data_IF_024485716309
#
_entry.id   IF_024485716309
#
_cell.length_a   1.000
_cell.length_b   1.000
_cell.length_c   1.000
_cell.angle_alpha   90.00
_cell.angle_beta   90.00
_cell.angle_gamma   90.00
#
_symmetry.space_group_name_H-M   'P 1'
#
loop_
_entity.id
_entity.type
_entity.pdbx_description
1 polymer ?
#
# COMPACT_ATOMS: atom_id res chain seq x y z
N UNK A 1 -69.33 -87.88 -6.86
CA UNK A 1 -69.11 -87.02 -8.19
C UNK A 1 -70.67 -86.82 -8.53
N UNK A 2 -70.90 -85.82 -8.82
CA UNK A 2 -72.11 -84.81 -9.23
C UNK A 2 -71.86 -84.64 -10.73
N UNK A 3 -72.89 -85.28 -11.93
CA UNK A 3 -72.87 -84.88 -13.20
C UNK A 3 -73.82 -83.49 -13.04
N UNK A 4 -72.81 -82.75 -13.63
CA UNK A 4 -73.10 -81.11 -13.93
C UNK A 4 -74.38 -80.93 -14.76
N UNK A 5 -75.52 -80.20 -14.24
CA UNK A 5 -76.99 -80.35 -15.18
C UNK A 5 -76.83 -79.96 -16.43
N UNK A 6 -76.07 -79.66 -17.25
CA UNK A 6 -75.59 -78.83 -18.43
C UNK A 6 -75.67 -80.43 -19.40
N UNK A 7 -74.64 -81.64 -18.73
CA UNK A 7 -74.13 -82.83 -19.21
C UNK A 7 -75.39 -83.45 -19.30
N UNK A 8 -76.45 -83.19 -18.52
CA UNK A 8 -78.14 -84.13 -18.59
C UNK A 8 -78.78 -83.53 -19.15
N UNK A 9 -79.03 -82.09 -19.67
CA UNK A 9 -79.80 -82.05 -21.20
C UNK A 9 -79.23 -82.10 -22.41
N UNK A 10 -78.07 -82.43 -22.27
CA UNK A 10 -77.73 -82.85 -23.61
C UNK A 10 -77.81 -84.14 -23.83
N UNK A 11 -77.62 -84.78 -23.00
CA UNK A 11 -77.91 -86.82 -23.01
C UNK A 11 -79.46 -86.42 -22.92
N UNK A 12 -79.84 -86.05 -22.59
CA UNK A 12 -81.89 -85.77 -22.76
C UNK A 12 -82.09 -85.59 -24.34
N UNK A 13 -81.71 -84.60 -24.51
CA UNK A 13 -82.17 -83.97 -25.81
C UNK A 13 -81.65 -85.35 -26.82
N UNK A 14 -80.87 -85.49 -26.75
CA UNK A 14 -79.68 -86.80 -27.69
C UNK A 14 -80.88 -88.18 -27.30
N UNK A 15 -81.42 -88.51 -26.68
CA UNK A 15 -82.26 -89.28 -26.30
C UNK A 15 -83.52 -89.39 -27.40
N UNK A 16 -84.34 -88.14 -26.83
CA UNK A 16 -85.20 -87.84 -27.55
C UNK A 16 -85.19 -87.78 -29.30
N UNK A 17 -83.87 -87.26 -29.63
CA UNK A 17 -83.86 -87.46 -30.85
C UNK A 17 -83.41 -88.42 -31.49
N UNK A 18 -82.87 -89.30 -30.92
CA UNK A 18 -82.96 -90.95 -31.31
C UNK A 18 -84.37 -91.71 -31.39
N UNK A 19 -84.76 -91.37 -30.12
CA UNK A 19 -86.15 -91.94 -29.93
C UNK A 19 -86.87 -91.30 -30.98
N UNK A 20 -87.14 -89.80 -31.77
CA UNK A 20 -87.54 -89.56 -33.17
C UNK A 20 -87.41 -90.20 -34.48
N UNK A 21 -86.24 -90.21 -34.28
CA UNK A 21 -85.10 -90.76 -34.85
C UNK A 21 -85.68 -92.63 -35.50
N UNK A 22 -85.94 -93.31 -34.42
CA UNK A 22 -86.31 -94.96 -34.55
C UNK A 22 -87.77 -94.40 -34.73
N UNK A 23 -88.64 -93.45 -34.51
CA UNK A 23 -89.86 -93.39 -34.67
C UNK A 23 -90.04 -92.85 -36.53
N UNK A 24 -89.29 -92.38 -36.85
CA UNK A 24 -89.34 -91.49 -38.26
C UNK A 24 -89.22 -92.86 -38.82
N UNK A 25 -87.80 -93.75 -39.06
CA UNK A 25 -87.56 -95.30 -39.19
C UNK A 25 -88.70 -95.95 -39.08
N UNK A 26 -89.27 -95.99 -38.29
CA UNK A 26 -90.55 -97.02 -38.34
C UNK A 26 -91.91 -96.53 -38.74
N UNK A 27 -91.87 -95.12 -38.54
CA UNK A 27 -93.45 -95.01 -39.35
C UNK A 27 -93.08 -94.71 -41.43
N UNK A 28 -92.05 -94.24 -41.23
CA UNK A 28 -91.62 -93.79 -42.90
C UNK A 28 -90.66 -94.98 -43.41
N UNK A 29 -90.06 -96.35 -43.09
CA UNK A 29 -89.31 -97.45 -43.86
C UNK A 29 -90.22 -97.51 -44.53
N UNK A 30 -89.33 -98.70 -45.21
CA UNK A 30 -89.91 -98.95 -46.54
C UNK A 30 -90.21 -101.18 -45.74
N UNK A 31 -91.43 -100.93 -45.66
CA UNK A 31 -91.76 -102.43 -45.21
C UNK A 31 -92.19 -103.30 -45.94
N UNK A 32 -92.27 -104.26 -46.05
CA UNK A 32 -91.72 -105.83 -47.22
C UNK A 32 -93.17 -106.64 -46.24
N UNK A 33 -94.27 -106.00 -47.58
CA UNK A 33 -95.75 -107.32 -47.43
C UNK A 33 -95.66 -108.81 -48.68
N UNK A 34 -96.01 -109.73 -48.45
CA UNK A 34 -95.84 -110.61 -49.08
C UNK A 34 -95.54 -110.24 -50.72
N UNK A 35 -96.28 -109.22 -51.30
CA UNK A 35 -96.90 -108.85 -52.47
C UNK A 35 -96.52 -107.53 -53.16
N UNK A 36 -95.77 -106.84 -52.41
CA UNK A 36 -95.15 -105.05 -52.24
C UNK A 36 -94.38 -104.74 -51.55
N UNK A 37 -93.87 -103.93 -51.55
CA UNK A 37 -92.72 -102.56 -50.79
C UNK A 37 -93.91 -101.91 -50.51
N UNK A 38 -94.01 -101.26 -49.03
CA UNK A 38 -95.23 -100.69 -48.58
C UNK A 38 -94.10 -99.11 -47.72
N UNK A 39 -94.55 -97.95 -48.82
CA UNK A 39 -93.72 -97.10 -48.40
C UNK A 39 -94.79 -96.00 -47.57
N UNK A 40 -94.93 -96.62 -45.63
CA UNK A 40 -96.09 -95.62 -45.39
C UNK A 40 -97.30 -95.90 -46.01
N UNK A 41 -98.00 -95.04 -46.97
CA UNK A 41 -99.18 -95.04 -47.33
C UNK A 41 -98.95 -94.74 -48.76
N UNK A 42 -97.60 -95.21 -49.65
CA UNK A 42 -97.87 -95.50 -51.14
C UNK A 42 -97.22 -97.10 -51.82
N UNK A 43 -98.30 -97.33 -51.52
CA UNK A 43 -97.57 -98.94 -52.30
C UNK A 43 -97.02 -98.98 -53.75
N UNK A 44 -95.89 -99.52 -53.14
CA UNK A 44 -94.37 -99.72 -54.47
C UNK A 44 -94.96 -101.17 -54.87
N UNK A 45 -95.34 -101.10 -56.41
CA UNK A 45 -95.96 -102.31 -57.08
C UNK A 45 -94.70 -102.34 -58.07
N UNK A 46 -95.20 -103.68 -59.14
CA UNK A 46 -94.00 -103.91 -60.16
C UNK A 46 -92.85 -103.25 -60.12
N UNK A 47 -92.32 -103.71 -58.54
CA UNK A 47 -90.43 -103.69 -58.15
C UNK A 47 -90.11 -104.38 -59.01
N UNK A 48 -89.49 -104.38 -59.67
CA UNK A 48 -88.14 -105.57 -60.34
C UNK A 48 -88.00 -106.33 -58.82
N UNK A 49 -87.72 -107.87 -59.31
CA UNK A 49 -87.25 -108.65 -58.46
C UNK A 49 -85.75 -108.05 -58.49
N UNK A 50 -84.46 -107.91 -57.64
CA UNK A 50 -83.12 -107.54 -57.87
C UNK A 50 -82.71 -108.11 -58.76
N UNK A 51 -81.99 -107.48 -59.97
CA UNK A 51 -80.94 -108.37 -61.09
C UNK A 51 -79.81 -108.37 -60.52
N UNK A 52 -79.27 -107.74 -59.95
CA UNK A 52 -77.47 -107.66 -59.27
C UNK A 52 -77.90 -107.35 -57.68
N UNK A 53 -76.52 -107.85 -57.10
CA UNK A 53 -76.25 -108.03 -55.88
C UNK A 53 -76.25 -106.60 -54.75
N UNK A 54 -75.84 -105.37 -56.02
CA UNK A 54 -75.92 -103.98 -55.59
C UNK A 54 -77.05 -102.78 -55.65
N UNK A 55 -78.59 -103.67 -56.47
CA UNK A 55 -79.65 -102.94 -56.55
C UNK A 55 -80.09 -102.53 -55.21
N UNK A 56 -81.18 -101.64 -55.13
CA UNK A 56 -81.40 -100.94 -53.95
C UNK A 56 -82.83 -101.38 -53.50
N UNK A 57 -83.09 -102.52 -54.17
CA UNK A 57 -84.62 -103.49 -53.96
C UNK A 57 -83.78 -104.67 -53.09
N UNK A 58 -82.34 -104.55 -53.34
CA UNK A 58 -81.91 -106.07 -52.52
C UNK A 58 -81.93 -105.40 -50.87
N UNK A 59 -82.28 -106.18 -50.34
CA UNK A 59 -82.16 -105.62 -48.85
C UNK A 59 -80.52 -105.84 -48.10
N UNK A 60 -79.99 -107.41 -48.59
CA UNK A 60 -78.96 -107.44 -48.27
C UNK A 60 -77.60 -106.80 -48.07
N UNK A 61 -77.72 -105.80 -49.39
CA UNK A 61 -76.91 -104.45 -49.98
C UNK A 61 -77.19 -103.71 -49.17
N UNK A 62 -78.32 -103.04 -48.91
CA UNK A 62 -78.92 -101.75 -47.98
C UNK A 62 -77.99 -102.37 -46.40
N UNK A 63 -78.61 -103.24 -46.62
CA UNK A 63 -78.02 -103.60 -45.01
C UNK A 63 -76.47 -103.82 -44.27
N UNK A 64 -75.89 -103.72 -45.86
CA UNK A 64 -73.83 -104.21 -45.56
C UNK A 64 -73.81 -102.51 -46.05
N UNK A 65 -74.69 -102.11 -46.26
CA UNK A 65 -74.08 -100.18 -46.87
C UNK A 65 -74.09 -99.64 -45.28
N UNK A 66 -75.08 -99.98 -45.13
CA UNK A 66 -75.66 -98.96 -43.63
C UNK A 66 -74.55 -99.59 -42.47
N UNK A 67 -74.16 -100.93 -42.36
CA UNK A 67 -73.46 -101.76 -41.38
C UNK A 67 -72.34 -101.04 -41.65
N UNK A 68 -71.80 -100.96 -42.98
CA UNK A 68 -69.98 -99.95 -42.94
C UNK A 68 -70.41 -98.32 -42.78
N UNK A 69 -71.38 -97.76 -43.26
CA UNK A 69 -71.61 -96.01 -42.71
C UNK A 69 -71.57 -96.31 -40.99
N UNK A 70 -72.00 -97.16 -40.37
CA UNK A 70 -72.59 -96.99 -38.68
C UNK A 70 -70.91 -97.53 -38.58
N UNK A 71 -70.34 -97.96 -38.77
CA UNK A 71 -68.84 -98.23 -38.77
C UNK A 71 -68.21 -97.29 -38.52
N UNK A 72 -67.87 -96.79 -39.56
CA UNK A 72 -67.35 -95.45 -39.97
C UNK A 72 -67.78 -94.36 -39.03
N UNK A 73 -69.05 -94.41 -38.40
CA UNK A 73 -69.25 -93.44 -37.78
C UNK A 73 -68.84 -93.48 -36.42
N UNK A 74 -69.03 -94.83 -36.01
CA UNK A 74 -68.64 -95.25 -35.09
C UNK A 74 -66.86 -94.88 -34.46
N UNK A 75 -66.44 -95.20 -35.32
CA UNK A 75 -64.72 -95.22 -35.87
C UNK A 75 -64.51 -93.54 -35.52
N UNK A 76 -65.14 -92.94 -36.28
CA UNK A 76 -65.50 -91.20 -36.38
C UNK A 76 -65.40 -90.49 -34.54
N UNK A 77 -66.33 -91.17 -33.98
CA UNK A 77 -67.00 -91.01 -32.87
C UNK A 77 -65.91 -91.30 -31.72
N UNK A 78 -65.24 -92.41 -31.93
CA UNK A 78 -64.28 -93.47 -31.15
C UNK A 78 -62.84 -92.16 -31.27
N UNK A 79 -62.71 -92.03 -32.19
CA UNK A 79 -61.61 -90.66 -32.82
C UNK A 79 -61.83 -89.41 -32.19
N UNK A 80 -62.96 -89.04 -31.73
CA UNK A 80 -63.31 -87.85 -31.63
C UNK A 80 -62.80 -87.70 -30.34
N UNK A 81 -63.70 -88.54 -29.51
CA UNK A 81 -63.62 -89.04 -28.31
C UNK A 81 -61.86 -88.75 -27.51
N UNK A 82 -61.12 -89.09 -28.35
CA UNK A 82 -59.63 -89.51 -27.82
C UNK A 82 -59.59 -88.37 -27.98
N UNK A 83 -59.59 -87.57 -28.76
CA UNK A 83 -58.76 -86.00 -29.38
C UNK A 83 -59.86 -84.93 -28.38
N UNK A 84 -60.94 -85.21 -28.20
CA UNK A 84 -61.70 -84.68 -26.58
C UNK A 84 -60.35 -84.77 -25.66
N UNK A 85 -60.51 -85.95 -25.05
CA UNK A 85 -59.81 -86.65 -24.19
C UNK A 85 -58.48 -85.87 -23.71
N UNK A 86 -57.92 -85.57 -25.01
CA UNK A 86 -56.57 -85.06 -25.15
C UNK A 86 -56.33 -83.52 -24.96
N UNK A 87 -57.41 -82.96 -25.65
CA UNK A 87 -57.44 -81.44 -25.42
C UNK A 87 -57.87 -80.95 -23.92
N UNK A 88 -58.53 -82.18 -23.50
CA UNK A 88 -59.26 -81.80 -21.59
C UNK A 88 -58.04 -82.03 -20.91
N UNK A 89 -57.07 -82.96 -21.37
CA UNK A 89 -55.87 -83.02 -20.40
C UNK A 89 -55.03 -82.12 -20.41
N UNK A 90 -54.96 -81.28 -21.77
CA UNK A 90 -53.77 -80.00 -22.23
C UNK A 90 -54.75 -79.05 -22.01
N UNK A 91 -55.56 -78.82 -21.71
CA UNK A 91 -56.65 -77.65 -20.52
C UNK A 91 -56.12 -77.36 -19.34
N UNK A 92 -56.25 -79.11 -19.05
CA UNK A 92 -55.73 -78.75 -17.00
C UNK A 92 -54.61 -78.65 -16.98
N UNK A 93 -53.61 -78.52 -17.58
CA UNK A 93 -51.91 -78.75 -17.78
C UNK A 93 -51.79 -76.53 -17.73
N UNK A 94 -52.73 -76.33 -18.95
CA UNK A 94 -53.26 -75.09 -19.42
C UNK A 94 -53.76 -74.05 -17.85
N UNK A 95 -54.52 -74.68 -17.61
CA UNK A 95 -54.99 -74.55 -16.03
C UNK A 95 -54.14 -73.95 -14.68
N UNK A 96 -53.42 -75.10 -14.67
CA UNK A 96 -52.45 -75.05 -13.78
C UNK A 96 -51.22 -73.81 -14.01
N UNK A 97 -50.78 -74.08 -15.21
CA UNK A 97 -49.32 -73.35 -15.37
C UNK A 97 -50.18 -71.60 -15.28
N UNK A 98 -51.27 -71.26 -15.56
CA UNK A 98 -51.85 -70.22 -15.23
C UNK A 98 -52.04 -69.81 -13.91
N UNK A 99 -52.23 -70.73 -13.03
CA UNK A 99 -52.44 -70.44 -11.35
C UNK A 99 -51.30 -70.51 -10.76
N UNK A 100 -49.66 -70.70 -11.47
CA UNK A 100 -48.36 -70.06 -11.50
C UNK A 100 -47.82 -69.02 -11.63
N UNK A 101 -48.31 -68.81 -13.21
CA UNK A 101 -48.52 -67.53 -13.28
C UNK A 101 -49.08 -66.34 -12.59
N UNK A 102 -49.80 -67.07 -12.31
CA UNK A 102 -50.91 -65.91 -10.90
C UNK A 102 -49.97 -65.54 -9.68
N UNK A 103 -49.34 -66.61 -9.08
CA UNK A 103 -48.82 -66.49 -7.80
C UNK A 103 -47.46 -65.86 -8.03
N UNK A 104 -46.70 -65.58 -9.34
CA UNK A 104 -45.09 -65.04 -10.03
C UNK A 104 -46.08 -63.50 -10.10
N UNK A 105 -47.02 -63.51 -10.57
CA UNK A 105 -47.88 -62.02 -10.53
C UNK A 105 -47.65 -61.15 -9.14
N UNK A 106 -48.28 -61.75 -8.07
CA UNK A 106 -48.70 -61.53 -6.76
C UNK A 106 -47.20 -61.61 -6.63
N UNK A 107 -46.41 -62.46 -6.26
CA UNK A 107 -44.81 -62.06 -5.88
C UNK A 107 -44.24 -60.30 -6.56
N UNK A 108 -44.56 -60.64 -8.06
CA UNK A 108 -44.02 -59.47 -8.34
C UNK A 108 -44.66 -58.23 -7.78
N UNK A 109 -46.41 -58.03 -7.47
CA UNK A 109 -46.34 -57.37 -7.30
C UNK A 109 -46.14 -56.38 -6.01
N UNK A 110 -45.56 -57.82 -5.10
CA UNK A 110 -45.12 -57.10 -3.73
C UNK A 110 -44.00 -56.37 -3.18
N UNK A 111 -42.88 -57.30 -4.42
CA UNK A 111 -41.72 -56.46 -4.63
C UNK A 111 -41.64 -55.60 -4.87
N UNK A 112 -42.16 -54.49 -5.86
CA UNK A 112 -42.48 -53.27 -6.66
C UNK A 112 -43.06 -52.77 -5.50
N UNK A 113 -43.84 -52.97 -4.49
CA UNK A 113 -44.27 -52.45 -3.37
C UNK A 113 -42.86 -52.12 -2.51
N UNK A 114 -41.97 -53.28 -1.94
CA UNK A 114 -41.38 -53.06 -0.95
C UNK A 114 -39.90 -52.39 -1.79
N UNK A 115 -39.84 -52.11 -3.13
CA UNK A 115 -38.33 -51.43 -3.62
C UNK A 115 -39.00 -49.96 -3.35
N UNK A 116 -40.27 -49.75 -3.84
CA UNK A 116 -40.51 -48.33 -3.68
C UNK A 116 -40.68 -47.20 -2.27
N UNK A 117 -41.22 -48.12 -1.40
CA UNK A 117 -41.22 -47.79 0.11
C UNK A 117 -39.46 -48.00 0.38
N UNK A 118 -38.54 -48.88 -0.01
CA UNK A 118 -36.94 -48.67 -0.25
C UNK A 118 -36.59 -48.00 -0.49
N UNK A 119 -37.22 -47.23 -2.04
CA UNK A 119 -36.17 -46.08 -2.51
C UNK A 119 -36.90 -44.84 -1.94
N UNK A 120 -38.44 -44.79 -1.80
CA UNK A 120 -38.38 -43.56 -1.07
C UNK A 120 -37.74 -43.23 0.53
N UNK A 121 -37.43 -44.00 1.22
CA UNK A 121 -36.92 -43.97 2.47
C UNK A 121 -35.36 -43.66 1.93
N UNK A 122 -34.34 -44.17 0.83
CA UNK A 122 -33.57 -43.88 0.77
C UNK A 122 -33.33 -42.91 -0.06
N UNK A 123 -33.74 -42.10 -0.96
CA UNK A 123 -34.00 -40.86 -1.56
C UNK A 123 -34.65 -39.65 -0.33
N UNK A 124 -34.51 -40.06 0.74
CA UNK A 124 -35.06 -38.48 1.87
C UNK A 124 -34.20 -38.12 1.96
N UNK A 125 -33.49 -37.50 1.64
CA UNK A 125 -32.35 -36.18 1.98
C UNK A 125 -32.32 -36.22 2.94
N UNK A 126 -33.32 -36.22 4.23
CA UNK A 126 -33.21 -35.90 5.27
C UNK A 126 -32.33 -37.22 5.87
N UNK A 127 -31.56 -38.04 5.71
CA UNK A 127 -30.67 -38.75 6.59
C UNK A 127 -29.72 -38.18 5.99
N UNK A 128 -29.21 -38.22 4.83
CA UNK A 128 -27.76 -37.41 4.51
C UNK A 128 -27.67 -35.67 4.72
N UNK A 129 -28.56 -35.38 4.40
CA UNK A 129 -28.55 -33.75 4.81
C UNK A 129 -28.87 -33.60 6.68
N UNK A 130 -29.35 -34.48 7.07
CA UNK A 130 -28.88 -34.41 8.76
C UNK A 130 -27.50 -34.88 8.88
N UNK A 131 -27.22 -35.92 8.22
CA UNK A 131 -26.18 -35.88 9.17
C UNK A 131 -24.67 -35.11 8.41
N UNK A 132 -24.91 -34.39 7.19
CA UNK A 132 -23.80 -32.95 6.75
C UNK A 132 -24.46 -31.74 7.64
N UNK A 133 -25.89 -31.51 8.12
CA UNK A 133 -26.13 -30.67 8.97
C UNK A 133 -25.57 -30.98 10.09
N UNK A 134 -25.43 -31.99 10.86
CA UNK A 134 -24.85 -31.96 12.26
C UNK A 134 -23.67 -32.29 12.56
N UNK A 135 -22.91 -33.13 11.84
CA UNK A 135 -21.69 -33.94 11.73
C UNK A 135 -20.81 -32.79 11.20
N UNK A 136 -21.12 -32.48 9.88
CA UNK A 136 -19.96 -31.33 9.16
C UNK A 136 -20.03 -29.90 9.73
N UNK A 137 -21.64 -29.37 10.08
CA UNK A 137 -21.29 -28.24 10.88
C UNK A 137 -20.77 -28.73 12.34
N UNK A 138 -20.37 -29.51 13.29
CA UNK A 138 -20.14 -29.34 14.32
C UNK A 138 -18.33 -30.01 14.08
N UNK A 139 -18.13 -30.59 13.02
CA UNK A 139 -16.65 -30.43 13.12
C UNK A 139 -16.13 -29.06 12.40
N UNK A 140 -16.85 -28.36 11.85
CA UNK A 140 -16.35 -27.22 11.31
C UNK A 140 -16.59 -26.28 12.63
N UNK A 141 -16.98 -26.37 13.17
CA UNK A 141 -17.46 -25.49 14.73
C UNK A 141 -16.75 -25.62 15.95
N UNK A 142 -15.95 -27.11 16.00
CA UNK A 142 -14.55 -27.34 16.97
C UNK A 142 -13.77 -26.96 16.06
N UNK A 143 -13.08 -27.27 14.44
CA UNK A 143 -12.03 -26.59 14.07
C UNK A 143 -11.74 -25.14 14.55
N UNK A 144 -12.92 -24.02 13.91
CA UNK A 144 -12.98 -22.76 14.37
C UNK A 144 -12.94 -22.27 16.30
N UNK A 145 -13.66 -23.11 16.56
CA UNK A 145 -13.68 -23.20 18.23
C UNK A 145 -11.64 -22.42 18.44
N UNK A 146 -10.93 -24.04 18.17
CA UNK A 146 -9.89 -24.31 18.82
C UNK A 146 -8.90 -22.99 18.12
N UNK A 147 -8.92 -23.11 16.31
CA UNK A 147 -8.47 -21.73 16.39
C UNK A 147 -8.47 -20.80 16.80
N UNK A 148 -9.94 -20.65 17.42
CA UNK A 148 -10.20 -18.83 17.77
C UNK A 148 -9.29 -19.23 19.10
N UNK A 149 -9.50 -19.78 20.19
CA UNK A 149 -8.30 -20.19 21.11
C UNK A 149 -6.92 -20.18 20.78
N UNK A 150 -6.62 -20.72 20.09
CA UNK A 150 -4.82 -20.36 19.88
C UNK A 150 -4.26 -18.96 19.32
N UNK A 151 -5.57 -18.18 18.42
CA UNK A 151 -5.70 -16.63 18.45
C UNK A 151 -5.56 -15.94 19.87
N UNK A 152 -6.60 -16.47 20.68
CA UNK A 152 -6.86 -15.53 21.56
C UNK A 152 -5.52 -15.82 22.56
N UNK A 153 -5.37 -17.06 22.51
CA UNK A 153 -3.87 -17.03 23.20
C UNK A 153 -2.70 -16.42 22.86
N UNK A 154 -2.43 -16.15 21.61
CA UNK A 154 -1.49 -15.41 20.75
C UNK A 154 -1.26 -14.04 21.43
N UNK A 155 -2.76 -13.56 21.13
CA UNK A 155 -3.19 -12.04 21.02
C UNK A 155 -2.78 -11.87 22.82
N UNK A 156 -3.18 -12.55 23.51
CA UNK A 156 -3.03 -12.37 25.05
C UNK A 156 -1.39 -12.06 25.69
N UNK A 157 -0.67 -13.16 24.56
CA UNK A 157 1.14 -12.92 25.12
C UNK A 157 1.37 -11.63 24.42
N UNK A 158 0.84 -11.19 22.67
CA UNK A 158 1.39 -9.90 22.45
C UNK A 158 0.87 -8.18 23.22
N UNK A 159 -0.06 -8.61 23.70
CA UNK A 159 -0.79 -7.45 24.74
C UNK A 159 0.01 -7.60 26.16
N UNK A 160 0.48 -8.38 26.69
CA UNK A 160 1.15 -8.91 27.70
C UNK A 160 2.74 -7.65 27.30
N UNK A 161 3.78 -8.58 26.00
CA UNK A 161 4.40 -7.80 25.90
C UNK A 161 4.44 -6.22 25.69
N UNK A 162 3.40 -5.20 25.04
CA UNK A 162 3.07 -4.60 24.31
C UNK A 162 3.10 -3.75 25.57
N UNK A 163 2.14 -3.96 26.75
CA UNK A 163 2.62 -3.45 28.00
C UNK A 163 3.78 -3.39 28.70
N UNK A 164 4.59 -4.51 28.65
CA UNK A 164 5.72 -4.22 28.88
C UNK A 164 6.73 -3.09 28.11
N UNK A 165 6.86 -3.08 26.99
CA UNK A 165 7.63 -2.35 26.00
C UNK A 165 6.89 -0.76 26.61
N UNK A 166 5.51 -0.50 26.79
CA UNK A 166 5.17 0.61 26.98
C UNK A 166 5.75 1.07 28.77
N UNK A 167 5.47 0.19 29.22
CA UNK A 167 6.12 0.39 30.99
C UNK A 167 8.09 1.07 30.76
N UNK A 168 8.16 0.15 29.61
CA UNK A 168 10.23 0.51 29.66
C UNK A 168 9.93 2.51 28.79
N UNK A 169 9.16 2.67 27.85
CA UNK A 169 9.17 3.47 27.34
C UNK A 169 8.71 4.77 28.13
N UNK A 170 7.90 4.55 28.99
CA UNK A 170 7.54 5.44 30.02
C UNK A 170 9.00 5.60 31.21
N UNK A 171 9.41 4.87 31.41
CA UNK A 171 10.42 4.90 32.14
C UNK A 171 11.65 5.56 31.87
N UNK A 172 12.07 5.08 30.71
CA UNK A 172 13.42 5.68 29.77
C UNK A 172 12.65 7.10 29.22
N UNK A 173 11.20 6.88 29.23
CA UNK A 173 11.00 8.63 28.85
C UNK A 173 11.11 9.82 29.86
N UNK A 174 11.51 9.12 31.35
CA UNK A 174 11.18 9.72 32.43
C UNK A 174 12.59 10.07 32.72
N UNK A 175 13.64 8.99 32.40
CA UNK A 175 15.09 9.42 32.82
C UNK A 175 15.92 10.46 32.01
N UNK A 176 15.43 10.43 30.89
CA UNK A 176 16.03 11.72 29.54
C UNK A 176 15.67 13.00 30.01
N UNK A 177 14.36 12.67 30.49
CA UNK A 177 13.79 13.92 30.84
C UNK A 177 13.99 14.53 32.37
N UNK A 178 14.72 13.74 33.20
CA UNK A 178 15.62 13.72 34.03
C UNK A 178 16.97 14.52 33.76
N UNK A 179 17.36 14.26 32.44
CA UNK A 179 18.92 14.36 32.15
C UNK A 179 19.08 15.29 31.36
N UNK A 180 17.80 15.67 31.09
CA UNK A 180 18.14 16.85 30.24
C UNK A 180 18.00 18.31 31.31
N UNK A 181 16.79 18.02 31.99
CA UNK A 181 16.55 18.94 33.04
C UNK A 181 17.98 18.93 34.01
N UNK A 182 18.71 18.14 34.31
CA UNK A 182 20.25 18.19 34.87
C UNK A 182 21.07 18.92 33.92
N UNK A 183 20.88 18.59 33.25
CA UNK A 183 21.89 19.37 31.75
C UNK A 183 21.81 20.92 31.63
N UNK A 184 20.34 21.06 31.89
CA UNK A 184 20.52 22.16 31.40
C UNK A 184 19.99 23.37 32.98
N UNK A 185 20.06 22.74 33.81
CA UNK A 185 20.65 23.28 34.94
C UNK A 185 21.71 23.35 35.21
N UNK A 186 22.50 22.31 35.51
CA UNK A 186 24.42 22.92 35.45
C UNK A 186 24.94 23.69 34.30
N UNK A 187 24.16 23.56 33.12
CA UNK A 187 25.14 24.73 31.98
C UNK A 187 24.56 26.15 32.54
N UNK A 188 23.25 26.52 33.22
CA UNK A 188 22.74 28.00 33.33
C UNK A 188 23.30 28.32 35.00
N UNK A 189 24.06 27.23 35.85
CA UNK A 189 24.55 27.60 36.92
C UNK A 189 25.70 28.27 36.31
N UNK A 190 26.80 27.30 35.28
CA UNK A 190 28.04 27.40 34.44
C UNK A 190 27.77 29.16 33.80
N UNK A 191 26.94 29.05 33.24
CA UNK A 191 26.72 30.37 32.65
C UNK A 191 26.56 31.85 33.38
N UNK A 192 25.75 31.85 34.62
CA UNK A 192 25.80 32.60 35.68
C UNK A 192 27.03 33.03 36.57
N UNK A 193 27.89 32.13 36.87
CA UNK A 193 29.05 31.81 37.30
C UNK A 193 30.06 32.58 36.43
N UNK A 194 29.99 32.50 34.85
CA UNK A 194 30.88 33.36 34.44
C UNK A 194 30.85 34.58 33.78
N UNK A 195 28.95 34.77 33.72
CA UNK A 195 28.62 36.31 34.01
C UNK A 195 28.93 36.77 34.85
N UNK A 196 29.10 36.52 36.30
CA UNK A 196 29.03 36.83 36.95
C UNK A 196 30.86 37.36 37.51
N UNK A 197 32.27 36.74 37.31
CA UNK A 197 32.85 36.70 37.10
C UNK A 197 33.10 37.92 35.97
N UNK A 198 32.60 38.05 34.90
CA UNK A 198 32.81 38.60 33.85
C UNK A 198 32.72 40.15 34.14
N UNK A 199 31.14 40.42 35.10
CA UNK A 199 31.45 41.72 35.73
C UNK A 199 32.12 41.99 36.93
N UNK A 200 32.48 41.40 37.54
CA UNK A 200 33.56 41.48 38.66
C UNK A 200 34.60 42.31 38.07
N UNK A 201 35.67 41.35 36.83
CA UNK A 201 36.91 42.16 36.03
C UNK A 201 36.63 43.31 35.48
N UNK A 202 34.96 43.56 34.97
CA UNK A 202 34.63 44.89 34.21
C UNK A 202 34.10 46.34 35.30
N UNK A 203 34.19 45.35 36.70
CA UNK A 203 33.64 46.41 37.62
C UNK A 203 35.65 47.10 38.46
N UNK A 204 36.59 45.94 38.29
CA UNK A 204 37.84 45.89 38.54
C UNK A 204 38.17 47.33 37.12
N UNK A 205 38.48 47.06 35.62
CA UNK A 205 38.95 47.73 35.31
C UNK A 205 38.49 49.41 35.32
N UNK A 206 37.02 49.33 35.60
CA UNK A 206 36.30 50.73 35.84
C UNK A 206 36.79 51.41 36.70
N UNK A 207 37.21 50.50 37.75
CA UNK A 207 37.65 51.75 38.75
C UNK A 207 38.84 51.76 38.22
N UNK A 208 40.20 50.68 37.82
CA UNK A 208 41.53 50.91 37.37
C UNK A 208 41.25 52.14 36.48
N UNK A 209 40.37 52.72 35.45
CA UNK A 209 40.18 53.60 34.69
C UNK A 209 39.52 55.00 35.13
N UNK A 210 38.98 54.89 36.26
CA UNK A 210 38.97 56.30 37.00
C UNK A 210 40.02 56.55 37.93
N UNK A 211 40.83 55.85 38.72
CA UNK A 211 41.76 55.88 38.79
C UNK A 211 42.40 56.97 37.94
N UNK A 212 42.83 55.82 37.16
CA UNK A 212 43.66 56.43 35.67
C UNK A 212 43.52 58.31 35.41
N UNK A 213 41.76 58.28 35.58
CA UNK A 213 41.62 59.53 34.62
C UNK A 213 41.56 60.55 36.27
N UNK A 214 41.61 59.92 37.23
CA UNK A 214 41.86 61.36 38.58
C UNK A 214 43.33 61.45 38.71
N UNK A 215 44.35 60.44 38.49
CA UNK A 215 46.01 60.53 38.25
C UNK A 215 46.26 61.61 37.14
N UNK A 216 46.05 61.62 36.27
CA UNK A 216 46.01 62.22 34.74
C UNK A 216 45.61 63.45 35.08
N UNK A 217 44.08 63.77 35.59
CA UNK A 217 43.86 65.00 36.30
C UNK A 217 44.49 65.94 36.99
N UNK A 218 45.54 65.10 38.23
CA UNK A 218 46.18 65.66 38.79
C UNK A 218 47.67 66.08 38.39
N UNK A 219 48.07 65.13 37.52
CA UNK A 219 49.41 65.40 36.92
C UNK A 219 48.97 66.40 35.40
N UNK A 220 48.13 66.34 35.25
CA UNK A 220 48.05 67.91 34.06
C UNK A 220 46.97 68.77 34.96
N UNK A 221 47.45 68.99 35.63
CA UNK A 221 46.64 70.05 36.75
C UNK A 221 47.25 71.12 35.94
N UNK A 222 45.98 72.39 35.89
CA UNK A 222 46.75 73.73 35.57
C UNK A 222 47.54 74.59 36.01
N UNK A 223 47.69 73.97 37.13
CA UNK A 223 49.07 74.64 37.87
C UNK A 223 50.55 73.57 37.13
N UNK A 224 50.08 72.73 36.99
CA UNK A 224 52.21 71.68 36.53
C UNK A 224 52.03 72.44 35.19
N UNK A 225 50.82 72.70 34.20
CA UNK A 225 50.95 73.19 33.08
C UNK A 225 51.49 74.71 32.94
N UNK A 226 50.70 75.48 34.09
CA UNK A 226 51.27 76.85 34.29
C UNK A 226 52.29 77.20 34.92
N UNK A 227 52.96 76.08 35.68
CA UNK A 227 54.54 76.54 35.88
C UNK A 227 55.61 75.97 34.73
N UNK A 228 55.03 74.93 33.92
CA UNK A 228 56.27 74.49 32.80
C UNK A 228 55.66 75.69 31.94
N UNK A 229 54.57 76.29 31.50
CA UNK A 229 54.95 77.68 30.74
C UNK A 229 55.75 79.08 31.42
N UNK A 230 55.38 78.54 32.66
CA UNK A 230 56.28 79.94 33.71
C UNK A 230 57.81 79.93 33.46
N UNK A 231 58.41 78.52 33.66
CA UNK A 231 59.95 78.52 34.31
C UNK A 231 60.76 77.67 32.35
N UNK A 232 60.02 76.75 31.51
CA UNK A 232 60.49 76.33 30.56
C UNK A 232 60.05 77.54 29.10
N UNK A 233 59.10 77.89 29.05
CA UNK A 233 58.90 78.87 28.33
C UNK A 233 59.51 80.11 28.60
N UNK A 234 59.36 80.49 29.92
CA UNK A 234 60.00 81.71 29.85
C UNK A 234 61.70 81.44 29.87
N UNK A 235 62.01 80.67 30.28
CA UNK A 235 64.03 81.06 30.05
C UNK A 235 64.17 80.45 27.94
N UNK A 236 63.53 79.50 27.44
CA UNK A 236 63.41 79.73 25.74
C UNK A 236 63.22 81.46 25.72
N UNK A 237 62.24 81.84 25.96
CA UNK A 237 61.96 83.21 25.65
C UNK A 237 62.84 84.34 25.96
N UNK A 238 63.61 83.66 27.33
CA UNK A 238 64.92 84.73 27.55
C UNK A 238 66.42 84.76 27.14
N UNK A 239 66.12 83.23 26.79
CA UNK A 239 67.63 82.83 25.80
C UNK A 239 67.40 83.61 24.25
N UNK A 240 66.17 83.32 24.21
CA UNK A 240 65.78 84.27 22.58
C UNK A 240 66.18 85.93 22.38
N UNK A 241 65.37 86.44 23.42
CA UNK A 241 65.75 88.18 23.95
C UNK A 241 67.06 88.40 24.27
N UNK A 242 67.75 87.42 24.80
CA UNK A 242 69.33 87.58 25.24
C UNK A 242 70.15 87.42 23.83
N UNK A 243 69.63 86.54 23.07
CA UNK A 243 70.48 86.15 21.51
C UNK A 243 70.25 87.50 20.49
N UNK A 244 68.87 87.86 20.96
CA UNK A 244 68.44 89.02 20.16
C UNK A 244 69.14 90.65 20.84
N UNK A 245 69.02 91.02 21.98
CA UNK A 245 70.06 91.59 22.27
C UNK A 245 71.82 92.01 22.64
N UNK A 246 72.16 90.43 22.36
CA UNK A 246 73.58 90.46 21.65
C UNK A 246 73.50 90.67 20.29
N UNK A 247 72.75 90.61 19.51
CA UNK A 247 72.73 90.91 18.01
C UNK A 247 72.44 92.66 17.73
N UNK A 248 71.76 92.87 18.20
CA UNK A 248 71.70 94.50 18.21
C UNK A 248 72.77 95.17 19.33
N UNK A 249 73.29 94.82 20.31
CA UNK A 249 74.25 95.20 20.81
C UNK A 249 75.90 95.39 19.79
N UNK A 250 76.02 94.22 19.18
CA UNK A 250 77.08 93.97 18.25
C UNK A 250 77.20 95.13 17.24
N UNK A 251 75.31 95.24 16.57
CA UNK A 251 75.33 96.24 15.68
C UNK A 251 75.11 97.61 15.54
N UNK A 252 75.02 97.79 17.33
CA UNK A 252 75.29 99.39 17.67
C UNK A 252 76.70 98.73 17.57
N UNK A 253 77.43 98.59 17.86
CA UNK A 253 79.09 98.60 18.52
C UNK A 253 79.48 98.70 16.78
N UNK A 254 79.35 98.08 15.90
CA UNK A 254 79.62 98.04 14.51
C UNK A 254 79.16 99.65 13.95
N UNK A 255 77.74 100.04 14.43
CA UNK A 255 77.79 101.55 13.82
C UNK A 255 78.07 102.58 14.44
N UNK A 256 78.69 102.45 15.92
CA UNK A 256 79.47 103.29 16.83
C UNK A 256 80.66 103.26 16.46
N UNK A 257 81.34 102.22 15.97
CA UNK A 257 82.80 102.30 15.50
C UNK A 257 82.77 102.88 13.49
N UNK A 258 81.74 102.69 13.66
CA UNK A 258 82.12 103.23 12.19
C UNK A 258 81.70 104.51 12.12
N UNK A 259 81.05 105.48 12.93
CA UNK A 259 80.48 106.48 13.31
C UNK A 259 81.85 107.41 14.15
N UNK A 260 82.54 106.79 14.39
CA UNK A 260 83.88 106.73 15.48
C UNK A 260 84.96 107.13 14.20
N UNK A 261 85.11 106.21 12.97
CA UNK A 261 85.87 106.28 12.11
C UNK A 261 85.34 107.50 10.70
N UNK A 262 84.13 107.85 10.78
CA UNK A 262 83.62 109.22 9.80
C UNK A 262 83.99 109.98 10.97
N UNK A 263 83.69 110.28 12.26
CA UNK A 263 84.28 111.27 13.15
C UNK A 263 85.58 111.65 12.96
N UNK A 264 86.70 110.53 13.16
CA UNK A 264 88.13 110.94 12.59
C UNK A 264 88.57 111.20 11.62
N UNK A 265 87.91 110.83 10.50
CA UNK A 265 87.93 111.74 9.32
C UNK A 265 87.69 112.56 9.21
N UNK A 266 86.27 113.10 9.44
CA UNK A 266 85.94 114.83 9.48
C UNK A 266 86.83 115.78 10.06
N UNK A 267 87.12 114.88 11.44
CA UNK A 267 87.80 116.07 12.20
C UNK A 267 89.44 116.31 11.48
N UNK A 268 90.05 115.03 11.09
CA UNK A 268 91.25 115.27 10.36
C UNK A 268 90.59 116.24 8.84
N UNK A 269 90.15 116.42 8.57
CA UNK A 269 89.80 116.77 7.50
C UNK A 269 89.27 118.66 7.80
N UNK A 270 89.02 119.27 8.40
CA UNK A 270 88.56 120.41 9.17
C UNK A 270 89.28 120.72 10.20
N UNK A 271 90.47 120.19 10.79
CA UNK A 271 91.38 120.60 11.42
C UNK A 271 92.92 120.88 10.88
N UNK A 272 92.78 119.85 9.74
CA UNK A 272 93.69 120.14 8.00
C UNK A 272 93.67 121.47 7.38
N UNK A 273 92.73 121.80 7.22
CA UNK A 273 91.86 123.14 6.66
C UNK A 273 91.75 124.43 7.01
N UNK A 274 91.46 124.37 8.93
CA UNK A 274 92.16 125.46 9.39
C UNK A 274 93.54 125.81 9.53
N UNK A 275 94.06 124.84 9.78
CA UNK A 275 96.09 125.11 9.43
C UNK A 275 96.53 125.22 8.43
N UNK A 276 96.03 125.07 7.40
CA UNK A 276 96.51 125.59 5.86
C UNK A 276 95.90 127.02 5.83
N UNK A 277 94.47 127.60 6.27
CA UNK A 277 94.17 128.82 6.27
C UNK A 277 94.93 130.09 7.47
N UNK A 278 95.40 129.60 8.54
CA UNK A 278 95.73 130.58 9.46
C UNK A 278 97.86 130.43 10.00
N UNK A 279 98.18 129.00 9.91
CA UNK A 279 99.46 129.06 10.02
C UNK A 279 100.31 128.65 8.82
N UNK A 280 100.31 128.41 7.83
CA UNK A 280 100.42 128.45 6.47
C UNK A 280 100.88 129.84 5.19
N UNK A 281 100.15 130.72 6.27
CA UNK A 281 100.23 132.44 4.87
C UNK A 281 101.03 132.84 5.77
N UNK A 282 101.51 132.76 6.81
CA UNK A 282 102.41 134.18 7.75
C UNK A 282 103.59 133.64 7.45
N UNK A 283 103.83 132.19 7.75
CA UNK A 283 105.38 131.74 7.54
C UNK A 283 106.03 132.14 6.07
N UNK A 284 104.98 132.19 4.77
CA UNK A 284 104.99 131.97 3.46
C UNK A 284 105.46 133.32 3.44
N UNK A 285 104.94 134.77 3.95
CA UNK A 285 104.94 136.23 4.28
C UNK A 285 106.16 136.47 4.53
N UNK A 286 106.63 135.56 5.75
CA UNK A 286 107.92 135.86 6.41
C UNK A 286 109.68 135.43 5.67
N UNK A 287 109.02 134.20 4.93
CA UNK A 287 109.81 133.99 3.82
C UNK A 287 110.22 134.68 3.00
N UNK A 288 109.47 135.13 1.96
CA UNK A 288 109.28 136.17 1.15
C UNK A 288 109.82 137.33 1.45
N UNK A 289 109.42 137.82 2.56
CA UNK A 289 110.44 139.14 3.15
C UNK A 289 111.58 138.95 3.58
N UNK A 290 112.40 138.18 3.84
CA UNK A 290 113.88 137.48 4.43
C UNK A 290 114.40 137.44 2.81
N UNK A 291 114.31 136.60 1.65
CA UNK A 291 114.61 136.88 0.34
C UNK A 291 114.64 138.45 -0.52
N UNK A 292 113.64 139.23 0.13
CA UNK A 292 113.49 140.65 -0.99
C UNK A 292 114.61 141.23 -0.01
N UNK A 293 114.94 141.00 1.26
CA UNK A 293 116.22 141.77 2.44
C UNK A 293 117.04 141.35 1.79
N UNK A 294 117.16 140.06 1.74
CA UNK A 294 118.66 139.48 0.98
C UNK A 294 119.14 139.93 -0.01
N UNK A 295 118.20 140.00 -1.32
CA UNK A 295 118.49 140.97 -2.73
C UNK A 295 118.89 142.38 -2.72
N UNK A 296 118.16 142.84 -1.96
CA UNK A 296 118.61 144.01 -1.19
C UNK A 296 119.61 144.45 -0.72
N UNK A 297 120.74 144.14 0.18
CA UNK A 297 122.04 143.73 0.14
C UNK A 297 122.91 143.21 -0.62
N UNK A 298 122.55 141.90 -1.57
CA UNK A 298 123.64 142.00 -2.64
C UNK A 298 123.53 143.17 -3.42
N UNK A 299 122.43 143.80 -3.76
CA UNK A 299 122.27 145.12 -4.64
C UNK A 299 123.36 145.96 -4.00
N UNK A 300 123.25 146.44 -2.99
CA UNK A 300 124.13 148.12 -2.12
C UNK A 300 125.75 146.78 -2.36
N UNK A 301 126.11 146.01 -2.12
CA UNK A 301 127.44 145.16 -2.13
C UNK A 301 127.94 145.22 -3.83
N UNK A 302 127.57 145.64 -4.20
CA UNK A 302 127.87 145.04 -5.96
C UNK A 302 128.31 146.62 -6.26
N UNK A 303 127.25 147.74 -5.86
CA UNK A 303 127.38 148.97 -5.87
C UNK A 303 129.02 149.62 -5.48
N UNK A 304 129.67 149.10 -4.94
CA UNK A 304 130.72 149.40 -3.78
C UNK A 304 131.90 148.75 -4.52
N UNK A 305 131.91 147.81 -5.73
CA UNK A 305 133.30 147.20 -6.23
C UNK A 305 133.67 147.34 -7.66
N UNK A 306 132.90 148.71 -8.28
CA UNK A 306 133.22 149.16 -9.47
C UNK A 306 132.87 150.48 -9.68
N UNK A 307 133.80 150.90 -8.41
CA UNK A 307 134.37 152.33 -8.99
C UNK A 307 136.26 151.84 -9.64
#
# INVERSE_FOLDING_TARGET
MLLRRDDSDEIEKSRSLIESLRNYVHDSGFCLNPDHYDAKERKIEHVAAPEFDTDAVNKSYVERTLRGTRNEIEESFRMIRRDVQEVRNDMEKMRRNVEEIKKVSDAITRLTRDVTVRMKNIVTNATLEKSFETTGKDMIVRVLRDTQKDISNDVEKVRNNVEEVSKSVSALSTKVSNEIQRGVTDLRQQLHNIATKEMLETNEIQQGVTDLRQQMNNTVTKETLEKLFKTTGRDEVSKSVSALLMKVSNEIHRVVTDLRQQMFNTVTKETLEESFKTTGKDTFMLALQNIFDDIKMLHHGVSDLCK
#
